data_IF_111002796690
#
_entry.id   IF_111002796690
#
_cell.length_a   1.000
_cell.length_b   1.000
_cell.length_c   1.000
_cell.angle_alpha   90.00
_cell.angle_beta   90.00
_cell.angle_gamma   90.00
#
_symmetry.space_group_name_H-M   'P 1'
#
loop_
_entity.id
_entity.type
_entity.pdbx_description
1 polymer ?
#
# COMPACT_ATOMS: atom_id res chain seq x y z
N UNK A 1 20.20 -14.49 4.42
CA UNK A 1 20.45 -13.48 5.21
C UNK A 1 21.80 -14.13 5.66
N UNK A 2 22.45 -13.42 6.08
CA UNK A 2 24.30 -13.13 6.13
C UNK A 2 24.22 -13.14 7.79
N UNK A 3 25.60 -13.24 7.90
CA UNK A 3 25.98 -13.71 9.48
C UNK A 3 25.42 -12.11 10.16
N UNK A 4 25.27 -11.59 9.55
CA UNK A 4 25.61 -9.54 10.07
C UNK A 4 24.05 -9.47 9.97
N UNK A 5 22.84 -10.30 9.43
CA UNK A 5 21.58 -10.13 9.19
C UNK A 5 21.20 -9.74 8.14
N UNK A 6 21.79 -9.14 7.49
CA UNK A 6 21.25 -8.37 5.91
C UNK A 6 21.14 -8.98 5.10
N UNK A 7 20.07 -8.76 4.05
CA UNK A 7 20.39 -9.59 2.78
C UNK A 7 21.30 -8.71 1.74
N UNK A 8 21.84 -9.69 0.96
CA UNK A 8 22.45 -8.59 -0.33
C UNK A 8 22.45 -9.99 -1.11
N UNK A 9 22.48 -9.49 -2.14
CA UNK A 9 22.23 -10.13 -3.42
C UNK A 9 22.96 -9.21 -4.76
N UNK A 10 23.86 -9.99 -5.71
CA UNK A 10 25.12 -9.04 -6.69
C UNK A 10 23.75 -9.71 -7.85
N UNK A 11 23.45 -8.74 -8.96
CA UNK A 11 23.40 -8.95 -10.79
C UNK A 11 24.78 -8.61 -11.32
N UNK A 12 25.30 -9.88 -11.84
CA UNK A 12 26.15 -9.50 -12.73
C UNK A 12 25.55 -10.03 -14.32
N UNK A 13 25.69 -8.72 -15.09
CA UNK A 13 25.42 -9.13 -16.88
C UNK A 13 26.29 -9.98 -17.33
N UNK A 14 26.20 -10.33 -18.52
CA UNK A 14 27.24 -11.14 -19.71
C UNK A 14 28.59 -10.06 -19.96
N UNK A 15 28.66 -8.55 -19.90
CA UNK A 15 29.78 -7.84 -19.86
C UNK A 15 30.82 -7.97 -18.37
N UNK A 16 30.33 -8.87 -17.71
CA UNK A 16 30.67 -8.22 -16.26
C UNK A 16 30.63 -7.28 -15.42
N UNK A 17 29.98 -6.48 -15.35
CA UNK A 17 28.94 -5.38 -14.77
C UNK A 17 28.47 -5.78 -13.81
N UNK A 18 28.55 -5.34 -12.37
CA UNK A 18 27.86 -5.48 -11.28
C UNK A 18 27.38 -4.85 -10.65
N UNK A 19 25.82 -4.89 -10.32
CA UNK A 19 25.07 -4.22 -9.73
C UNK A 19 24.75 -4.67 -8.03
N UNK A 20 24.90 -4.01 -6.88
CA UNK A 20 25.19 -4.87 -6.04
C UNK A 20 24.05 -4.14 -4.62
N UNK A 21 22.87 -5.30 -4.81
CA UNK A 21 22.00 -4.52 -3.96
C UNK A 21 21.88 -5.25 -2.30
N UNK A 22 22.11 -4.06 -1.70
CA UNK A 22 22.55 -3.85 -0.09
C UNK A 22 21.15 -3.42 0.57
N UNK A 23 20.76 -4.06 1.74
CA UNK A 23 20.05 -3.91 2.49
C UNK A 23 20.46 -4.03 3.63
N UNK A 24 20.83 -2.69 4.05
CA UNK A 24 21.47 -2.01 5.36
C UNK A 24 20.75 -2.53 6.71
N UNK A 25 20.46 -2.94 7.51
CA UNK A 25 19.95 -3.07 8.89
C UNK A 25 20.74 -2.62 9.68
N UNK A 26 20.55 -0.98 9.68
CA UNK A 26 21.59 0.19 10.66
C UNK A 26 20.53 -0.65 11.98
N UNK A 27 21.86 -0.82 12.89
CA UNK A 27 21.11 -1.27 14.40
C UNK A 27 20.97 0.54 15.09
N UNK A 28 20.24 1.23 13.96
CA UNK A 28 19.63 2.57 14.90
C UNK A 28 18.44 2.19 15.58
N UNK A 29 17.82 2.62 16.58
CA UNK A 29 16.37 2.26 17.06
C UNK A 29 15.26 2.62 16.02
N UNK A 30 15.14 2.51 14.50
CA UNK A 30 14.44 2.33 13.69
C UNK A 30 13.18 1.36 13.92
N UNK A 31 12.15 1.22 14.43
CA UNK A 31 11.30 0.42 14.77
C UNK A 31 11.39 -0.88 13.73
N UNK A 32 11.84 -1.65 14.04
CA UNK A 32 11.97 -3.10 12.94
C UNK A 32 10.52 -3.15 12.36
N UNK A 33 10.63 -4.22 11.01
CA UNK A 33 9.59 -4.49 10.43
C UNK A 33 8.43 -4.63 11.22
N UNK A 34 9.10 -5.45 12.41
CA UNK A 34 8.17 -6.13 13.09
C UNK A 34 7.30 -5.41 14.43
N UNK A 35 8.48 -4.23 14.77
CA UNK A 35 7.73 -3.46 15.50
C UNK A 35 6.73 -1.90 15.41
N UNK A 36 7.36 -2.17 13.65
CA UNK A 36 5.87 -1.00 13.04
C UNK A 36 5.34 -2.05 12.51
N UNK A 37 4.63 -3.38 12.48
CA UNK A 37 3.73 -3.59 12.38
C UNK A 37 3.00 -4.37 14.23
N UNK A 38 3.64 -3.88 15.41
CA UNK A 38 3.54 -4.21 16.53
C UNK A 38 2.62 -2.99 16.54
N UNK A 39 3.29 -1.96 16.69
CA UNK A 39 2.27 -0.02 16.46
C UNK A 39 1.63 0.24 15.40
N UNK A 40 1.09 -0.75 14.16
CA UNK A 40 0.45 -0.64 13.29
C UNK A 40 -1.24 -0.83 14.05
N UNK A 41 -2.03 0.23 13.03
CA UNK A 41 -3.28 0.15 13.25
C UNK A 41 -4.14 -1.34 12.36
N UNK A 42 -4.78 -1.76 13.01
CA UNK A 42 -5.40 -3.33 12.19
C UNK A 42 -5.72 -3.06 11.13
N UNK A 43 -6.20 -1.76 10.56
CA UNK A 43 -6.17 -1.35 9.13
C UNK A 43 -5.02 -0.81 8.50
N UNK A 44 -3.61 -0.31 9.12
CA UNK A 44 -2.72 -0.30 8.24
C UNK A 44 -2.23 -2.16 8.35
N UNK A 45 -2.01 -3.00 9.01
CA UNK A 45 -2.33 -4.51 8.83
C UNK A 45 -2.61 -5.20 7.85
N UNK A 46 -3.93 -4.42 7.44
CA UNK A 46 -5.05 -5.39 6.78
C UNK A 46 -4.39 -4.59 4.82
N UNK A 47 -3.99 -3.39 5.22
CA UNK A 47 -3.97 -2.58 4.03
C UNK A 47 -2.40 -3.47 3.51
N UNK A 48 -1.08 -3.70 3.98
CA UNK A 48 -0.42 -4.08 3.93
C UNK A 48 -0.46 -5.95 3.49
N UNK A 49 -1.47 -6.59 3.87
CA UNK A 49 -2.11 -8.17 3.89
C UNK A 49 -2.48 -8.08 2.51
N UNK A 50 -3.90 -7.14 2.14
CA UNK A 50 -3.96 -6.91 0.95
C UNK A 50 -3.58 -6.26 -0.28
N UNK A 51 -2.25 -5.47 -0.17
CA UNK A 51 -1.36 -5.33 -1.43
C UNK A 51 -0.52 -6.65 -1.59
N UNK A 52 -0.53 -7.45 -0.44
CA UNK A 52 0.49 -9.32 -0.83
C UNK A 52 -0.58 -9.81 -1.35
N UNK A 53 -1.82 -10.09 -1.49
CA UNK A 53 -2.58 -10.66 -2.17
C UNK A 53 -3.03 -9.99 -3.68
N UNK A 54 -2.73 -8.83 -3.12
CA UNK A 54 -3.09 -8.36 -5.08
C UNK A 54 -1.92 -8.68 -6.00
N UNK A 55 -0.55 -8.11 -5.37
CA UNK A 55 0.20 -8.07 -5.70
C UNK A 55 1.46 -9.18 -6.41
N UNK A 56 1.20 -9.94 -5.22
CA UNK A 56 2.09 -11.15 -5.29
C UNK A 56 1.33 -12.55 -5.89
N UNK A 57 -0.14 -12.30 -5.45
CA UNK A 57 -1.57 -13.67 -5.35
C UNK A 57 -2.21 -13.39 -6.40
N UNK A 58 -2.59 -12.18 -7.44
CA UNK A 58 -3.66 -11.74 -7.87
C UNK A 58 -5.06 -12.21 -7.02
N UNK A 59 -5.23 -12.17 -5.88
CA UNK A 59 -6.34 -12.55 -4.86
C UNK A 59 -7.28 -11.51 -4.78
N UNK A 60 -7.89 -11.01 -5.57
CA UNK A 60 -8.64 -9.53 -5.76
C UNK A 60 -9.76 -10.00 -4.74
N UNK A 61 -10.46 -11.05 -5.01
CA UNK A 61 -11.52 -11.23 -3.72
C UNK A 61 -11.36 -11.10 -2.22
N UNK A 62 -10.05 -11.73 -1.98
CA UNK A 62 -9.51 -12.06 -0.62
C UNK A 62 -9.69 -10.66 -0.02
N UNK A 63 -8.49 -9.78 -0.93
CA UNK A 63 -7.93 -8.85 -0.67
C UNK A 63 -9.59 -7.69 -0.17
N UNK A 64 -10.23 -7.47 -1.34
CA UNK A 64 -11.47 -6.77 -1.25
C UNK A 64 -12.19 -7.30 0.30
N UNK A 65 -12.93 -7.99 0.82
CA UNK A 65 -13.24 -8.53 1.69
C UNK A 65 -12.07 -8.52 3.30
N UNK A 66 -11.00 -8.50 2.77
CA UNK A 66 -9.84 -7.85 4.06
C UNK A 66 -9.80 -6.70 3.74
N UNK A 67 -9.99 -5.38 3.48
CA UNK A 67 -9.93 -4.20 3.28
C UNK A 67 -11.63 -3.79 3.84
N UNK A 68 -12.80 -4.43 3.24
CA UNK A 68 -13.93 -4.17 3.94
C UNK A 68 -14.29 -4.32 5.39
N UNK A 69 -13.68 -5.15 5.77
CA UNK A 69 -13.88 -5.77 6.79
C UNK A 69 -12.79 -5.26 8.17
N UNK A 70 -11.85 -4.21 7.34
CA UNK A 70 -10.84 -3.96 8.25
C UNK A 70 -11.41 -2.21 8.50
N UNK A 71 -12.18 -2.01 7.20
CA UNK A 71 -12.19 -0.30 7.42
C UNK A 71 -13.70 -0.11 7.94
N UNK A 72 -14.37 -1.60 8.20
CA UNK A 72 -15.94 -0.72 9.00
C UNK A 72 -15.57 -1.61 10.34
N UNK A 73 -14.27 -1.43 10.76
CA UNK A 73 -13.74 -2.01 12.20
C UNK A 73 -13.12 -1.18 12.56
N UNK A 74 -13.03 -0.02 11.77
CA UNK A 74 -11.29 0.90 11.81
C UNK A 74 -11.84 1.74 12.70
N UNK A 75 -10.58 1.63 14.22
CA UNK A 75 -10.70 2.39 15.54
C UNK A 75 -10.42 3.55 15.36
N UNK A 76 -10.80 4.63 16.46
CA UNK A 76 -10.74 6.31 16.37
C UNK A 76 -9.24 6.81 16.08
N UNK A 77 -8.50 5.44 16.42
CA UNK A 77 -6.72 5.80 16.75
C UNK A 77 -6.60 5.56 14.61
N UNK A 78 -7.56 5.57 13.58
CA UNK A 78 -6.59 5.38 12.66
C UNK A 78 -6.61 6.88 12.24
N UNK A 79 -5.13 6.73 11.42
CA UNK A 79 -5.03 8.21 11.20
C UNK A 79 -5.90 8.24 9.24
N UNK A 80 -5.95 9.65 9.16
CA UNK A 80 -6.28 10.00 7.88
C UNK A 80 -5.40 9.13 6.57
N UNK A 81 -3.76 9.42 6.64
CA UNK A 81 -3.41 8.60 5.66
C UNK A 81 -3.77 7.03 5.89
N UNK A 82 -3.90 6.43 6.79
CA UNK A 82 -4.08 4.74 7.02
C UNK A 82 -5.25 4.83 6.21
N UNK A 83 -6.02 5.66 6.38
CA UNK A 83 -7.86 5.49 5.57
C UNK A 83 -7.99 6.02 4.51
N UNK A 84 -6.93 6.71 3.82
CA UNK A 84 -6.64 6.86 2.37
C UNK A 84 -6.51 5.47 1.39
N UNK A 85 -4.58 5.62 2.51
CA UNK A 85 -4.26 4.05 1.53
C UNK A 85 -5.49 2.74 1.31
N UNK A 86 -6.33 2.39 2.57
CA UNK A 86 -6.91 1.80 2.57
C UNK A 86 -8.22 1.89 1.24
N UNK A 87 -8.83 2.90 0.89
CA UNK A 87 -9.51 3.52 0.38
C UNK A 87 -8.80 3.51 -1.68
N UNK A 88 -7.60 3.50 -1.20
CA UNK A 88 -6.87 3.82 -2.87
C UNK A 88 -6.80 2.31 -3.30
N UNK A 89 -5.94 1.55 -2.44
CA UNK A 89 -6.49 0.40 -3.19
C UNK A 89 -7.27 -0.37 -2.97
N UNK A 90 -8.57 -0.63 -2.28
CA UNK A 90 -9.93 -1.30 -2.37
C UNK A 90 -10.43 -0.81 -3.72
N UNK A 91 -9.98 0.81 -4.01
CA UNK A 91 -10.53 1.10 -5.16
C UNK A 91 -10.01 0.16 -6.08
N UNK A 92 -8.37 0.58 -6.16
CA UNK A 92 -7.92 -0.63 -7.49
C UNK A 92 -8.08 -1.99 -7.67
N UNK A 93 -8.43 -2.58 -6.71
CA UNK A 93 -9.16 -4.03 -6.55
C UNK A 93 -10.70 -3.75 -7.11
N UNK A 94 -11.09 -2.83 -6.49
CA UNK A 94 -12.76 -2.62 -7.07
C UNK A 94 -12.56 -2.78 -8.96
N UNK A 95 -11.96 -1.86 -9.29
CA UNK A 95 -11.65 -2.08 -10.74
C UNK A 95 -11.18 -3.25 -11.48
N UNK A 96 -9.98 -3.52 -10.92
CA UNK A 96 -9.93 -5.71 -11.22
C UNK A 96 -11.02 -6.20 -11.06
N UNK A 97 -12.11 -5.94 -10.48
CA UNK A 97 -13.03 -6.78 -10.47
C UNK A 97 -14.24 -6.26 -11.10
N UNK A 98 -13.86 -5.36 -11.99
CA UNK A 98 -15.07 -4.93 -12.82
C UNK A 98 -16.09 -4.03 -12.26
N UNK A 99 -15.77 -3.69 -10.33
CA UNK A 99 -16.73 -2.71 -10.01
C UNK A 99 -16.51 -1.33 -10.02
N UNK A 100 -16.49 -0.54 -11.20
CA UNK A 100 -16.64 0.41 -10.95
C UNK A 100 -17.38 1.97 -10.82
N UNK A 101 -18.65 1.15 -10.19
CA UNK A 101 -19.29 2.21 -8.99
C UNK A 101 -18.27 2.20 -8.25
N UNK A 102 -18.34 1.31 -7.29
CA UNK A 102 -17.50 1.44 -6.28
C UNK A 102 -16.08 1.92 -6.16
N UNK A 103 -15.56 1.78 -6.61
CA UNK A 103 -14.03 2.30 -7.26
C UNK A 103 -14.22 4.09 -7.82
N UNK A 104 -15.04 4.37 -8.42
CA UNK A 104 -15.54 6.02 -8.18
C UNK A 104 -15.99 6.40 -6.75
N UNK A 105 -16.24 5.69 -6.29
CA UNK A 105 -17.09 6.00 -5.13
C UNK A 105 -15.97 6.31 -3.93
N UNK A 106 -15.03 5.31 -3.87
CA UNK A 106 -13.57 5.58 -3.08
C UNK A 106 -12.92 6.46 -3.74
N UNK A 107 -12.48 6.93 -4.84
CA UNK A 107 -11.83 7.99 -5.31
C UNK A 107 -12.33 9.07 -4.80
N UNK A 108 -13.89 9.32 -5.15
CA UNK A 108 -14.45 10.86 -4.53
C UNK A 108 -14.32 10.49 -3.03
N UNK A 109 -14.17 9.78 -2.12
CA UNK A 109 -14.24 9.39 -1.01
C UNK A 109 -12.94 9.62 -0.54
N UNK A 110 -11.75 9.35 -1.17
CA UNK A 110 -10.04 9.84 -1.03
C UNK A 110 -10.14 11.69 -1.12
N UNK A 111 -10.42 11.75 -2.29
CA UNK A 111 -10.78 13.31 -2.67
C UNK A 111 -11.26 14.37 -1.91
N UNK A 112 -12.65 13.74 -1.03
CA UNK A 112 -13.23 14.58 0.15
C UNK A 112 -12.31 14.67 1.28
N UNK A 113 -11.38 13.55 1.29
CA UNK A 113 -10.38 13.75 2.99
C UNK A 113 -9.80 14.84 3.24
N UNK A 114 -10.27 15.45 4.77
CA UNK A 114 -9.19 16.66 5.03
C UNK A 114 -8.14 16.01 5.41
N UNK A 115 -6.79 16.42 4.83
CA UNK A 115 -5.79 16.17 4.93
C UNK A 115 -4.62 17.34 5.62
N UNK A 116 -3.77 17.82 6.01
CA UNK A 116 -2.90 18.74 6.23
C UNK A 116 -1.98 18.67 5.03
N UNK A 117 -0.72 19.59 4.88
CA UNK A 117 -0.01 19.82 3.97
C UNK A 117 0.72 18.61 4.14
N UNK A 118 1.14 18.27 5.05
CA UNK A 118 2.36 17.18 5.60
C UNK A 118 2.00 15.74 5.01
N UNK A 119 0.19 15.63 5.29
CA UNK A 119 -0.25 14.17 5.30
C UNK A 119 0.03 14.20 3.39
N UNK A 120 -0.56 15.23 2.79
CA UNK A 120 -0.83 15.24 1.82
C UNK A 120 0.16 14.87 0.38
N UNK A 121 1.27 16.00 1.45
CA UNK A 121 2.86 15.53 0.76
C UNK A 121 3.24 13.64 1.09
N UNK A 122 2.98 13.01 2.02
CA UNK A 122 3.25 11.29 2.43
C UNK A 122 2.32 10.68 1.56
N UNK A 123 1.22 11.43 0.92
CA UNK A 123 0.41 10.49 0.01
C UNK A 123 0.66 10.92 -1.51
N UNK A 124 1.48 11.91 -1.77
CA UNK A 124 1.55 12.08 -3.29
C UNK A 124 1.81 10.74 -3.88
N UNK A 125 2.45 9.29 -4.00
CA UNK A 125 2.35 8.55 -4.81
C UNK A 125 0.81 7.56 -5.06
N UNK A 126 -0.34 8.28 -4.01
CA UNK A 126 -1.23 7.42 -3.91
C UNK A 126 -2.21 8.47 -4.81
N UNK A 127 -2.19 9.74 -4.25
CA UNK A 127 -2.85 10.20 -5.60
C UNK A 127 -2.24 10.06 -6.97
N UNK A 128 -1.29 10.41 -7.32
CA UNK A 128 -0.76 9.27 -8.74
C UNK A 128 -1.77 8.09 -8.96
N UNK A 129 -1.90 7.39 -7.93
CA UNK A 129 -2.86 6.34 -8.69
C UNK A 129 -4.42 6.79 -8.85
N UNK A 130 -4.57 7.42 -7.46
CA UNK A 130 -5.95 7.97 -7.65
C UNK A 130 -6.68 8.51 -9.39
N UNK A 131 -5.22 9.56 -9.58
CA UNK A 131 -5.12 10.28 -10.98
C UNK A 131 -5.37 8.88 -12.11
N UNK A 132 -4.42 7.73 -12.20
CA UNK A 132 -4.52 7.05 -12.98
C UNK A 132 -6.09 6.21 -13.08
N UNK A 133 -6.49 5.82 -12.13
CA UNK A 133 -7.44 4.96 -12.32
C UNK A 133 -8.51 6.17 -12.19
N UNK A 134 -9.10 7.19 -11.80
CA UNK A 134 -9.79 8.30 -12.93
C UNK A 134 -9.63 8.19 -14.38
N UNK A 135 -8.47 8.29 -14.72
CA UNK A 135 -8.35 8.31 -16.35
C UNK A 135 -8.82 6.63 -16.73
N UNK A 136 -8.75 6.00 -16.22
CA UNK A 136 -9.26 4.61 -16.68
C UNK A 136 -10.47 4.60 -16.56
N UNK A 137 -11.30 4.74 -15.68
CA UNK A 137 -12.57 4.48 -15.39
C UNK A 137 -13.33 5.87 -16.81
N UNK A 138 -12.69 6.52 -16.67
CA UNK A 138 -13.36 7.85 -18.10
C UNK A 138 -13.61 7.68 -19.02
N UNK A 139 -12.80 6.59 -19.56
CA UNK A 139 -12.06 5.58 -20.72
C UNK A 139 -13.58 4.86 -21.32
N UNK A 140 -14.62 5.10 -22.45
CA UNK A 140 -15.26 4.54 -22.82
C UNK A 140 -15.24 2.93 -22.93
#
# INVERSE_FOLDING_TARGET
KNAAGDYRFNVIDPGGNYVRFIQQVTPTEQPTSADRASAATKLARAVRAADVLVNAKGDFPAAAKLLDTALAHAEPAVTAIERVQAWVLRAEVAVNMDDQVLAKQLLTAVRDSTLTAEERFVLTEAFHTVEDLSDLLEQP
#
